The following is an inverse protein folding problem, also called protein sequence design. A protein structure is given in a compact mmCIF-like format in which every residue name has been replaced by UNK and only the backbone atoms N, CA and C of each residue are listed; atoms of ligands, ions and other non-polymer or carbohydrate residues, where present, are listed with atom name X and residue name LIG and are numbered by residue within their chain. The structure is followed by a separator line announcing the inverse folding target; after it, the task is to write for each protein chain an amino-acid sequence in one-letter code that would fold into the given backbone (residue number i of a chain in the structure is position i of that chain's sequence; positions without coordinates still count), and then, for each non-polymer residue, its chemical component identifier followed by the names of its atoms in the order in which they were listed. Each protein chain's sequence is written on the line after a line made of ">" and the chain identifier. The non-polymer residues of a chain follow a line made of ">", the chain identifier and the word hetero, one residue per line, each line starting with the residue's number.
data_IF_766962943506
#
_entry.id   IF_766962943506
#
_cell.length_a   1.000
_cell.length_b   1.000
_cell.length_c   1.000
_cell.angle_alpha   90.00
_cell.angle_beta   90.00
_cell.angle_gamma   90.00
#
_symmetry.space_group_name_H-M   'P 1'
#
loop_
_entity.id
_entity.type
_entity.pdbx_description
1 polymer ?
#
# COMPACT_ATOMS: atom_id res chain seq x y z
N UNK A 1 10.14 2.96 -21.28
CA UNK A 1 11.18 3.36 -22.00
C UNK A 1 12.22 4.07 -21.38
N UNK A 2 13.50 3.17 -21.67
CA UNK A 2 15.08 3.49 -21.80
C UNK A 2 15.50 4.48 -22.69
N UNK A 3 16.41 5.43 -22.56
CA UNK A 3 16.39 6.06 -23.79
C UNK A 3 17.31 5.41 -24.42
N UNK A 4 17.12 5.86 -25.61
CA UNK A 4 18.22 4.94 -26.66
C UNK A 4 19.87 4.84 -26.16
N UNK A 5 20.58 5.91 -25.86
CA UNK A 5 21.68 6.17 -25.04
C UNK A 5 22.32 5.41 -24.41
N UNK A 6 21.02 4.18 -23.55
CA UNK A 6 21.81 3.50 -22.52
C UNK A 6 21.65 1.70 -23.08
N UNK A 7 23.17 1.22 -23.24
CA UNK A 7 22.89 -0.41 -23.24
C UNK A 7 22.04 -1.21 -22.82
N UNK A 8 21.44 -1.28 -21.25
CA UNK A 8 20.55 -1.98 -20.66
C UNK A 8 19.76 -1.08 -19.67
N UNK A 9 18.53 -1.37 -19.38
CA UNK A 9 17.95 -0.83 -18.26
C UNK A 9 18.72 -0.41 -16.97
N UNK A 10 19.74 -1.52 -16.85
CA UNK A 10 20.84 -1.34 -15.58
C UNK A 10 21.77 -0.40 -15.75
N UNK A 11 22.24 0.18 -16.47
CA UNK A 11 23.13 1.16 -16.64
C UNK A 11 22.33 2.43 -16.82
N UNK A 12 21.23 2.41 -17.35
CA UNK A 12 20.33 3.84 -16.74
C UNK A 12 19.46 3.80 -15.40
N UNK A 13 19.26 2.68 -14.77
CA UNK A 13 19.32 2.63 -13.27
C UNK A 13 20.72 3.02 -12.50
N UNK A 14 21.52 2.63 -13.02
CA UNK A 14 23.10 2.74 -12.25
C UNK A 14 23.43 4.29 -12.74
N UNK A 15 22.90 5.31 -13.85
CA UNK A 15 23.11 6.22 -14.12
C UNK A 15 22.28 7.48 -13.01
N UNK A 16 20.89 7.15 -12.89
CA UNK A 16 20.18 7.72 -11.86
C UNK A 16 20.48 7.46 -10.52
N UNK A 17 21.20 6.44 -10.33
CA UNK A 17 21.75 6.30 -9.10
C UNK A 17 23.21 7.09 -8.50
N UNK A 18 23.93 7.58 -9.65
CA UNK A 18 24.92 7.67 -9.24
C UNK A 18 24.87 9.66 -9.49
N UNK A 19 23.56 10.29 -10.36
CA UNK A 19 23.37 11.39 -10.12
C UNK A 19 22.80 12.02 -9.08
N UNK A 20 21.55 10.47 -8.75
CA UNK A 20 20.91 10.76 -7.02
C UNK A 20 21.61 10.75 -6.12
N UNK A 21 22.76 10.32 -5.84
CA UNK A 21 23.75 10.22 -4.68
C UNK A 21 24.55 11.50 -5.08
N UNK A 22 25.04 12.16 -6.09
CA UNK A 22 25.34 13.01 -6.53
C UNK A 22 24.48 14.39 -5.49
N UNK A 23 23.49 14.21 -6.12
CA UNK A 23 22.78 15.41 -5.08
C UNK A 23 21.99 15.18 -4.25
N UNK A 24 21.81 13.98 -3.77
CA UNK A 24 22.01 13.68 -2.06
C UNK A 24 23.16 14.10 -0.87
N UNK A 25 24.29 13.34 -1.37
CA UNK A 25 25.39 13.63 -0.62
C UNK A 25 26.40 14.36 -0.96
N UNK A 26 26.53 15.04 -2.04
CA UNK A 26 27.10 16.08 -3.21
C UNK A 26 28.55 15.64 -3.35
N UNK A 27 29.14 16.25 -4.25
CA UNK A 27 30.30 15.59 -5.15
C UNK A 27 31.05 14.64 -4.38
N UNK A 28 31.07 14.45 -3.13
CA UNK A 28 32.60 13.87 -2.46
C UNK A 28 31.52 13.02 -1.34
N UNK A 29 30.76 12.04 -1.86
CA UNK A 29 30.05 11.02 -0.74
C UNK A 29 31.00 10.12 -0.04
N UNK A 30 30.59 9.99 1.30
CA UNK A 30 31.93 9.10 1.83
C UNK A 30 31.69 7.62 0.92
N UNK A 31 32.83 7.02 1.18
CA UNK A 31 32.85 5.76 0.65
C UNK A 31 32.14 4.51 0.76
N UNK A 32 31.47 4.36 2.35
CA UNK A 32 30.33 4.01 2.81
C UNK A 32 29.11 4.03 2.34
N UNK A 33 28.61 4.91 1.81
CA UNK A 33 27.66 5.22 0.45
C UNK A 33 28.02 5.02 -0.48
N UNK A 34 29.13 4.48 -0.98
CA UNK A 34 29.08 3.96 -2.59
C UNK A 34 29.19 2.32 -2.46
N UNK A 35 29.99 1.86 -1.53
CA UNK A 35 30.24 0.72 -0.88
C UNK A 35 28.43 0.23 -1.42
N UNK A 36 27.90 0.62 -0.06
CA UNK A 36 26.12 0.26 -0.13
C UNK A 36 25.61 0.86 -1.58
N UNK A 37 25.73 1.70 -2.10
CA UNK A 37 24.85 1.71 -3.32
C UNK A 37 25.48 0.44 -4.39
N UNK A 38 26.38 0.49 -4.37
CA UNK A 38 27.10 -0.77 -5.14
C UNK A 38 26.26 -2.30 -4.92
N UNK A 39 26.70 -1.85 -3.61
CA UNK A 39 26.07 -3.37 -2.97
C UNK A 39 24.73 -3.63 -3.65
N UNK A 40 23.71 -2.56 -2.92
CA UNK A 40 22.29 -2.51 -3.41
C UNK A 40 21.93 -2.87 -4.68
N UNK A 41 22.80 -2.35 -5.87
CA UNK A 41 22.49 -2.27 -7.29
C UNK A 41 22.80 -3.57 -7.77
N UNK A 42 24.08 -4.43 -7.49
CA UNK A 42 23.92 -5.61 -7.52
C UNK A 42 23.33 -6.79 -6.93
N UNK A 43 22.54 -6.48 -5.59
CA UNK A 43 21.20 -7.27 -5.65
C UNK A 43 20.29 -7.34 -6.28
N UNK A 44 19.81 -6.47 -6.43
CA UNK A 44 18.60 -5.98 -7.33
C UNK A 44 18.67 -6.40 -9.09
N UNK A 45 19.75 -6.21 -9.60
CA UNK A 45 20.48 -6.48 -10.98
C UNK A 45 20.00 -8.48 -10.74
N UNK A 46 20.73 -8.62 -9.62
CA UNK A 46 20.89 -10.34 -9.61
C UNK A 46 19.57 -11.22 -9.33
N UNK A 47 18.59 -10.58 -8.94
CA UNK A 47 17.35 -10.70 -8.49
C UNK A 47 15.89 -10.31 -9.21
N UNK A 48 16.81 -9.49 -10.41
CA UNK A 48 15.95 -9.17 -11.67
C UNK A 48 14.84 -7.93 -11.36
N UNK A 49 15.08 -7.42 -10.61
CA UNK A 49 14.55 -6.20 -10.58
C UNK A 49 14.27 -4.79 -11.12
N UNK A 50 15.57 -4.77 -11.74
CA UNK A 50 15.36 -3.56 -12.60
C UNK A 50 14.63 -3.05 -12.86
N UNK A 51 13.80 -3.66 -13.52
CA UNK A 51 12.80 -2.81 -14.70
C UNK A 51 11.70 -2.31 -13.16
N UNK A 52 11.36 -3.12 -12.46
CA UNK A 52 10.78 -2.86 -11.03
C UNK A 52 11.11 -1.23 -10.45
N UNK A 53 12.40 -1.12 -10.40
CA UNK A 53 12.87 0.15 -9.71
C UNK A 53 12.18 1.37 -10.53
N UNK A 54 12.89 0.92 -11.89
CA UNK A 54 12.76 1.71 -13.12
C UNK A 54 11.23 2.50 -13.22
N UNK A 55 10.05 1.16 -13.11
CA UNK A 55 8.66 1.65 -13.26
C UNK A 55 8.15 2.28 -12.10
N UNK A 56 9.12 1.93 -10.55
CA UNK A 56 8.33 3.22 -9.30
C UNK A 56 8.67 4.06 -9.41
N UNK A 57 10.11 4.71 -10.21
CA UNK A 57 10.64 5.49 -10.48
C UNK A 57 10.08 6.67 -10.94
N UNK A 58 9.84 5.91 -12.37
CA UNK A 58 8.97 6.81 -13.42
C UNK A 58 7.84 7.47 -12.73
N UNK A 59 6.93 6.70 -12.31
CA UNK A 59 5.35 7.28 -11.81
C UNK A 59 5.48 8.10 -10.95
N UNK A 60 6.38 8.21 -9.95
CA UNK A 60 6.92 9.23 -8.86
C UNK A 60 7.52 10.31 -9.26
N UNK A 61 8.66 9.90 -10.29
CA UNK A 61 9.40 11.28 -10.60
C UNK A 61 7.97 11.75 -11.52
N UNK A 62 6.82 11.30 -12.80
CA UNK A 62 5.82 11.98 -12.75
C UNK A 62 5.24 13.09 -12.03
N UNK A 63 4.44 12.15 -10.62
CA UNK A 63 4.03 12.55 -9.60
C UNK A 63 4.90 14.13 -8.92
N UNK A 64 6.16 13.85 -8.95
CA UNK A 64 6.79 14.91 -8.48
C UNK A 64 7.48 15.90 -9.51
N UNK A 65 7.01 15.79 -11.22
CA UNK A 65 7.13 17.02 -11.68
C UNK A 65 6.16 17.43 -11.79
N UNK A 66 4.88 16.81 -11.92
CA UNK A 66 3.71 17.48 -12.22
C UNK A 66 3.17 18.24 -10.81
N UNK A 67 3.73 18.42 -9.11
CA UNK A 67 4.01 18.96 -8.13
C UNK A 67 2.63 18.25 -7.36
N UNK A 68 2.37 16.93 -7.73
CA UNK A 68 1.78 15.71 -6.89
C UNK A 68 2.52 15.46 -6.05
N UNK A 69 1.89 15.95 -4.53
CA UNK A 69 2.57 15.42 -3.31
C UNK A 69 2.50 13.93 -2.77
N UNK A 70 3.79 13.48 -2.87
CA UNK A 70 4.13 12.22 -2.57
C UNK A 70 4.70 11.86 -0.99
N UNK A 71 4.42 11.02 -0.17
CA UNK A 71 4.90 10.28 0.70
C UNK A 71 6.67 10.03 0.78
N UNK A 72 6.86 11.05 2.08
CA UNK A 72 8.33 10.24 2.15
C UNK A 72 9.23 8.85 1.44
N UNK A 73 8.01 7.48 1.62
CA UNK A 73 8.18 6.45 1.96
C UNK A 73 8.02 5.92 3.08
N UNK A 74 7.32 4.49 3.39
CA UNK A 74 7.03 4.15 4.35
C UNK A 74 7.53 2.64 4.24
N UNK A 75 7.58 1.36 5.23
CA UNK A 75 7.76 0.10 4.94
C UNK A 75 9.32 -0.17 5.16
N UNK A 76 9.42 -1.20 4.72
CA UNK A 76 10.61 -1.73 4.41
C UNK A 76 11.82 -1.23 2.82
N UNK A 77 10.62 -0.56 2.03
CA UNK A 77 11.80 0.43 0.74
C UNK A 77 12.46 1.49 1.42
N UNK A 78 12.01 2.12 2.35
CA UNK A 78 12.54 2.87 2.82
C UNK A 78 14.60 2.91 3.71
N UNK A 79 14.49 1.58 3.59
CA UNK A 79 16.28 0.86 3.90
C UNK A 79 17.28 0.84 2.46
N UNK A 80 16.43 1.24 1.69
CA UNK A 80 16.96 0.97 -0.20
C UNK A 80 18.26 2.19 -0.25
N UNK A 81 19.20 2.34 -0.12
CA UNK A 81 20.23 3.58 -0.56
C UNK A 81 19.78 3.96 -1.84
N UNK A 82 19.46 3.05 -3.11
CA UNK A 82 18.87 3.35 -4.80
C UNK A 82 17.73 4.12 -4.39
N UNK A 83 16.83 3.33 -3.74
CA UNK A 83 15.41 4.07 -3.56
C UNK A 83 15.49 5.49 -3.77
N UNK A 84 16.35 5.67 -2.33
CA UNK A 84 16.73 7.12 -2.01
C UNK A 84 17.46 7.88 -2.66
N UNK A 85 18.48 7.83 -3.22
CA UNK A 85 18.67 8.37 -4.20
C UNK A 85 18.01 8.54 -5.60
N UNK A 86 17.10 7.59 -6.31
CA UNK A 86 16.73 7.98 -7.38
C UNK A 86 15.15 8.56 -6.74
N UNK A 87 14.85 9.28 -5.60
CA UNK A 87 13.64 9.63 -4.98
C UNK A 87 12.57 9.12 -5.30
N UNK A 88 12.50 7.90 -4.98
CA UNK A 88 11.26 6.52 -4.47
C UNK A 88 11.04 7.23 -3.25
N UNK A 89 12.24 7.37 -2.51
CA UNK A 89 12.08 7.22 -0.83
C UNK A 89 12.92 9.29 -0.37
N UNK A 90 12.14 9.89 0.57
CA UNK A 90 13.00 10.83 0.69
C UNK A 90 13.34 10.60 2.38
N UNK A 91 13.54 9.35 2.46
CA UNK A 91 14.37 8.47 3.89
C UNK A 91 15.65 8.19 3.40
N UNK A 92 17.02 8.87 4.51
CA UNK A 92 17.97 8.39 4.24
C UNK A 92 18.18 7.37 4.85
N UNK A 93 18.90 5.81 4.56
CA UNK A 93 18.61 5.07 5.25
C UNK A 93 19.77 4.65 5.93
N UNK A 94 21.12 5.52 5.36
CA UNK A 94 22.19 5.55 6.10
C UNK A 94 22.64 6.90 7.67
N UNK A 95 21.28 8.21 7.75
CA UNK A 95 21.60 8.26 8.55
C UNK A 95 20.65 7.53 9.79
N UNK A 96 19.94 6.77 9.14
CA UNK A 96 18.63 5.96 10.43
C UNK A 96 19.65 4.93 10.40
N UNK A 97 20.41 4.24 10.05
CA UNK A 97 21.12 2.92 9.92
C UNK A 97 20.22 1.78 9.74
N UNK A 98 19.09 2.38 8.40
CA UNK A 98 17.91 1.27 7.65
C UNK A 98 18.65 0.30 7.20
N UNK A 99 18.35 -1.39 7.08
CA UNK A 99 18.60 -2.34 6.92
C UNK A 99 17.77 -2.83 5.53
N UNK A 100 18.65 -2.60 4.72
CA UNK A 100 17.91 -2.79 3.12
C UNK A 100 17.73 -4.21 2.64
N UNK A 101 18.34 -5.50 3.46
CA UNK A 101 17.76 -6.94 3.80
C UNK A 101 16.55 -7.06 4.11
N UNK A 102 15.79 -6.06 5.10
CA UNK A 102 14.15 -6.14 5.21
C UNK A 102 13.47 -5.71 3.84
N UNK A 103 14.31 -5.49 2.94
CA UNK A 103 13.03 -4.68 1.81
C UNK A 103 13.46 -6.15 0.57
N UNK A 104 14.58 -6.33 0.53
CA UNK A 104 14.86 -7.33 -0.64
C UNK A 104 16.35 -8.19 -0.09
N UNK A 105 16.08 -9.42 0.01
CA UNK A 105 17.08 -10.55 0.67
C UNK A 105 17.28 -11.66 -0.90
N UNK A 106 18.43 -12.00 -0.65
CA UNK A 106 18.34 -12.82 -2.04
C UNK A 106 18.45 -14.35 -0.92
N UNK A 107 18.50 -14.43 0.15
CA UNK A 107 17.80 -15.57 0.71
C UNK A 107 16.46 -15.71 1.08
N UNK A 108 15.80 -14.63 1.02
CA UNK A 108 14.24 -14.75 1.15
C UNK A 108 13.76 -14.73 -0.20
N UNK A 109 13.31 -15.71 -1.04
CA UNK A 109 12.40 -15.08 -2.12
C UNK A 109 11.01 -14.18 -1.59
N UNK A 110 11.36 -13.23 -1.13
CA UNK A 110 9.81 -12.44 -0.98
C UNK A 110 9.63 -11.46 -2.32
N UNK A 111 9.00 -10.53 -3.37
CA UNK A 111 8.82 -9.96 -4.06
C UNK A 111 8.90 -8.24 -3.45
N UNK A 112 9.47 -7.46 -3.88
CA UNK A 112 9.66 -6.23 -3.34
C UNK A 112 8.39 -5.43 -4.18
N UNK A 113 7.77 -4.32 -2.73
CA UNK A 113 6.63 -3.90 -2.57
C UNK A 113 7.26 -2.59 -1.87
N UNK A 114 6.85 -1.25 -3.01
CA UNK A 114 7.03 -0.42 -2.35
C UNK A 114 5.63 0.16 -1.97
N UNK A 115 5.12 0.34 -1.03
CA UNK A 115 4.20 1.33 -0.74
C UNK A 115 4.27 3.35 -0.96
N UNK A 116 3.38 3.48 -2.06
CA UNK A 116 3.18 4.92 -2.51
C UNK A 116 2.41 5.83 -1.58
N UNK A 117 2.79 6.60 -1.17
CA UNK A 117 1.79 7.21 -0.58
C UNK A 117 1.13 8.64 -1.51
N UNK A 118 0.26 8.90 -2.35
CA UNK A 118 0.10 9.98 -3.11
C UNK A 118 -0.54 11.04 -2.20
N UNK A 119 -1.12 12.38 -3.07
CA UNK A 119 -2.31 13.22 -2.59
C UNK A 119 -3.33 12.61 -2.80
N UNK A 120 -4.50 12.17 -1.88
CA UNK A 120 -5.83 11.34 -2.14
C UNK A 120 -6.71 12.17 -3.42
N UNK A 121 -6.00 13.44 -3.58
CA UNK A 121 -7.19 14.06 -4.58
C UNK A 121 -6.66 14.05 -6.10
N UNK A 122 -5.17 13.72 -6.09
CA UNK A 122 -4.50 13.59 -7.02
C UNK A 122 -3.84 12.43 -7.30
N UNK A 123 -4.04 11.60 -6.90
CA UNK A 123 -3.31 10.03 -7.23
C UNK A 123 -4.34 9.54 -8.55
N UNK A 124 -5.29 9.74 -9.07
CA UNK A 124 -6.02 9.42 -10.04
C UNK A 124 -5.09 9.76 -11.50
N UNK A 125 -5.11 11.20 -11.33
CA UNK A 125 -3.53 11.54 -12.62
C UNK A 125 -2.35 11.16 -12.78
N UNK A 126 -1.82 10.39 -11.90
CA UNK A 126 -0.69 9.48 -11.81
C UNK A 126 -1.45 7.99 -12.41
N UNK A 127 -2.11 7.51 -12.16
CA UNK A 127 -2.93 6.05 -12.43
C UNK A 127 -3.51 6.52 -14.06
N UNK A 128 -3.41 7.50 -14.37
CA UNK A 128 -3.72 7.56 -16.03
C UNK A 128 -2.64 7.97 -16.44
N UNK A 129 -1.53 8.48 -15.90
CA UNK A 129 -0.68 8.60 -16.37
C UNK A 129 0.26 6.79 -16.89
N UNK A 130 -0.01 6.06 -15.92
CA UNK A 130 0.57 5.03 -16.03
C UNK A 130 -0.23 4.39 -16.89
N UNK A 131 -1.58 4.34 -17.17
CA UNK A 131 -2.29 3.65 -17.92
C UNK A 131 -1.81 4.39 -19.59
N UNK A 132 -1.67 5.66 -19.67
CA UNK A 132 -1.09 6.08 -21.34
C UNK A 132 0.24 5.60 -21.84
N UNK A 133 0.91 5.67 -20.08
CA UNK A 133 2.23 6.00 -20.52
C UNK A 133 2.59 4.09 -21.29
N UNK A 134 2.22 2.66 -20.60
CA UNK A 134 2.50 1.23 -20.03
C UNK A 134 1.48 1.16 -21.87
N UNK A 135 0.12 1.86 -21.82
CA UNK A 135 -0.90 1.24 -22.82
C UNK A 135 -2.13 1.01 -21.61
N UNK A 136 -3.66 1.17 -22.08
CA UNK A 136 -4.40 0.78 -21.47
C UNK A 136 -4.75 -1.02 -20.83
N UNK A 137 -4.23 -1.54 -22.31
CA UNK A 137 -4.53 -3.01 -22.23
C UNK A 137 -2.91 -3.75 -21.38
N UNK A 138 -1.94 -3.34 -21.00
CA UNK A 138 -0.62 -3.39 -20.34
C UNK A 138 -0.91 -3.02 -18.73
N UNK A 139 -2.25 -2.18 -18.67
CA UNK A 139 -2.74 -1.79 -16.83
C UNK A 139 -3.98 -2.50 -16.61
N UNK A 140 -4.01 -2.45 -15.68
CA UNK A 140 -5.18 -3.45 -14.57
C UNK A 140 -4.96 -3.47 -13.52
N UNK A 141 -6.39 -3.28 -12.78
CA UNK A 141 -6.24 -2.79 -11.29
C UNK A 141 -6.52 -4.45 -10.47
N UNK A 142 -6.44 -4.99 -9.50
CA UNK A 142 -6.78 -5.97 -9.07
C UNK A 142 -7.84 -6.02 -8.11
N UNK A 143 -8.68 -7.31 -8.41
CA UNK A 143 -10.09 -7.58 -7.92
C UNK A 143 -9.52 -7.98 -6.85
N UNK A 144 -11.08 -7.37 -5.82
CA UNK A 144 -10.71 -8.51 -4.44
C UNK A 144 -11.91 -8.68 -4.00
N UNK A 145 -12.19 -9.43 -3.28
CA UNK A 145 -13.58 -10.30 -2.50
C UNK A 145 -14.16 -9.99 -1.13
N UNK A 146 -14.83 -9.31 -0.87
CA UNK A 146 -15.61 -9.24 0.16
C UNK A 146 -15.66 -10.67 0.59
N UNK A 147 -15.48 -11.07 1.69
CA UNK A 147 -16.29 -12.50 2.34
C UNK A 147 -16.87 -12.04 3.69
N UNK A 148 -18.00 -13.13 3.84
CA UNK A 148 -18.76 -13.03 5.18
C UNK A 148 -18.10 -12.68 6.66
N UNK A 149 -17.76 -11.98 6.84
CA UNK A 149 -17.45 -11.58 8.10
C UNK A 149 -18.86 -12.17 9.36
N UNK A 150 -18.06 -12.35 10.52
CA UNK A 150 -18.84 -12.87 11.54
C UNK A 150 -20.20 -11.88 12.07
N UNK A 151 -19.72 -10.76 12.47
CA UNK A 151 -21.47 -10.09 12.16
C UNK A 151 -21.86 -9.79 11.26
N UNK A 152 -21.24 -9.59 9.74
CA UNK A 152 -22.26 -9.34 8.57
C UNK A 152 -22.94 -10.60 8.22
N UNK A 153 -22.30 -11.80 8.52
CA UNK A 153 -23.25 -13.20 8.02
C UNK A 153 -24.17 -13.02 8.97
N UNK A 154 -24.01 -12.84 10.45
CA UNK A 154 -25.47 -13.25 11.12
C UNK A 154 -26.57 -11.81 10.33
N UNK A 155 -26.19 -11.07 9.94
CA UNK A 155 -27.11 -9.89 9.35
C UNK A 155 -28.23 -10.27 8.19
N UNK A 156 -27.13 -10.77 7.39
CA UNK A 156 -27.20 -11.59 6.21
C UNK A 156 -28.32 -12.56 6.34
N UNK A 157 -27.86 -13.25 7.35
CA UNK A 157 -28.81 -14.93 7.40
C UNK A 157 -29.71 -14.33 7.91
N UNK A 158 -29.56 -13.36 9.06
CA UNK A 158 -31.24 -12.72 9.93
C UNK A 158 -31.88 -12.12 8.90
N UNK A 159 -31.49 -11.58 7.81
CA UNK A 159 -32.88 -10.81 6.43
C UNK A 159 -33.56 -12.04 5.74
N UNK A 160 -32.17 -13.40 5.24
CA UNK A 160 -32.57 -14.38 4.54
C UNK A 160 -33.72 -15.26 5.59
N UNK A 161 -33.62 -15.65 6.55
CA UNK A 161 -34.87 -16.16 7.94
C UNK A 161 -35.80 -15.65 8.34
N UNK A 162 -36.04 -13.94 7.69
CA UNK A 162 -36.57 -13.02 8.11
C UNK A 162 -36.91 -12.57 9.21
N UNK A 163 -35.54 -12.78 10.15
CA UNK A 163 -35.51 -12.34 11.67
C UNK A 163 -35.60 -10.84 11.51
N UNK A 164 -35.96 -10.39 11.98
CA UNK A 164 -36.27 -9.08 12.95
C UNK A 164 -34.96 -8.64 12.90
N UNK A 165 -34.77 -7.14 11.86
CA UNK A 165 -33.60 -6.79 11.97
C UNK A 165 -33.07 -6.34 13.75
N UNK A 166 -33.37 -6.25 13.99
CA UNK A 166 -33.40 -5.85 16.12
C UNK A 166 -32.01 -6.95 16.63
N UNK A 167 -33.22 -7.75 16.18
CA UNK A 167 -32.73 -9.15 17.00
C UNK A 167 -30.78 -9.90 16.26
N UNK A 168 -31.62 -9.86 14.63
CA UNK A 168 -30.02 -10.41 14.54
C UNK A 168 -28.93 -8.99 14.53
N UNK A 169 -29.37 -7.99 14.56
CA UNK A 169 -27.85 -6.99 14.87
C UNK A 169 -27.53 -6.67 16.48
N UNK A 170 -28.58 -7.39 17.09
CA UNK A 170 -28.53 -7.81 18.85
C UNK A 170 -27.19 -8.55 18.42
N UNK A 171 -27.83 -9.65 18.02
CA UNK A 171 -26.55 -10.81 18.03
C UNK A 171 -25.18 -10.39 17.16
N UNK A 172 -25.03 -10.23 16.55
CA UNK A 172 -24.07 -9.32 15.88
C UNK A 172 -23.30 -8.84 16.58
N UNK A 173 -23.79 -7.53 17.31
CA UNK A 173 -23.50 -6.84 18.17
C UNK A 173 -22.56 -7.48 19.36
N UNK A 174 -23.35 -9.03 19.78
CA UNK A 174 -22.32 -9.52 20.77
C UNK A 174 -21.33 -9.96 20.43
N UNK A 175 -20.72 -10.14 18.95
CA UNK A 175 -19.19 -10.62 18.71
C UNK A 175 -18.21 -9.15 18.75
N UNK A 176 -17.64 -10.11 18.94
CA UNK A 176 -16.24 -8.73 20.28
C UNK A 176 -15.64 -8.43 18.57
N UNK A 177 -14.99 -6.97 19.20
CA UNK A 177 -14.53 -6.42 18.29
C UNK A 177 -12.83 -6.39 18.15
N UNK A 178 -12.40 -7.93 17.56
CA UNK A 178 -11.26 -8.59 17.29
C UNK A 178 -11.01 -8.69 16.05
N UNK A 179 -9.70 -8.44 15.41
CA UNK A 179 -9.52 -8.24 14.22
C UNK A 179 -9.63 -9.91 13.96
N UNK A 180 -10.53 -10.68 12.53
CA UNK A 180 -10.73 -11.83 12.12
C UNK A 180 -11.31 -12.90 12.84
N UNK A 181 -11.89 -12.08 14.31
CA UNK A 181 -12.91 -13.09 14.86
C UNK A 181 -13.75 -13.54 14.05
N UNK A 182 -14.05 -15.03 14.57
CA UNK A 182 -15.10 -16.18 14.32
C UNK A 182 -16.19 -15.82 15.46
N UNK A 183 -17.89 -16.68 14.39
CA UNK A 183 -18.69 -17.07 15.41
C UNK A 183 -18.28 -17.90 16.40
N UNK A 184 -17.59 -18.79 15.73
CA UNK A 184 -16.87 -19.83 16.55
C UNK A 184 -16.01 -19.23 17.98
N UNK A 185 -15.21 -18.59 17.70
CA UNK A 185 -14.74 -18.02 18.64
C UNK A 185 -15.44 -16.79 19.64
N UNK A 186 -16.19 -16.07 19.04
CA UNK A 186 -17.09 -15.37 19.89
C UNK A 186 -18.22 -15.71 20.73
N UNK A 187 -18.68 -17.18 20.25
CA UNK A 187 -19.34 -18.16 21.26
C UNK A 187 -18.43 -18.39 22.52
N UNK A 188 -16.89 -18.65 22.50
CA UNK A 188 -16.22 -19.20 23.62
C UNK A 188 -15.78 -17.98 24.37
N UNK A 189 -16.12 -16.99 23.95
CA UNK A 189 -15.62 -15.47 24.92
C UNK A 189 -16.45 -15.13 25.48
N UNK A 190 -17.74 -14.96 24.78
CA UNK A 190 -19.01 -14.36 25.21
C UNK A 190 -20.04 -15.17 25.62
N UNK A 191 -20.28 -14.93 27.21
CA UNK A 191 -21.30 -16.32 27.41
C UNK A 191 -22.57 -15.86 27.28
N UNK A 192 -23.15 -14.50 27.12
CA UNK A 192 -24.60 -14.04 27.01
C UNK A 192 -24.45 -14.49 25.26
N UNK A 193 -23.65 -14.23 24.37
CA UNK A 193 -23.95 -14.83 23.13
C UNK A 193 -23.56 -16.46 23.41
N UNK A 194 -23.35 -17.01 24.02
CA UNK A 194 -23.31 -18.67 23.82
C UNK A 194 -24.50 -19.07 24.60
N UNK A 195 -24.77 -18.47 25.72
CA UNK A 195 -26.74 -18.70 26.32
C UNK A 195 -27.65 -18.86 25.43
N UNK A 196 -27.77 -17.99 25.11
CA UNK A 196 -28.41 -17.44 23.38
C UNK A 196 -28.56 -18.19 22.16
N UNK A 197 -27.32 -18.85 22.29
CA UNK A 197 -26.96 -19.62 21.45
C UNK A 197 -27.43 -21.00 21.65
N UNK A 198 -27.06 -21.83 23.02
CA UNK A 198 -27.94 -22.98 23.35
C UNK A 198 -29.14 -22.92 23.77
N UNK A 199 -29.94 -21.73 24.35
CA UNK A 199 -31.27 -21.52 25.07
C UNK A 199 -32.53 -21.00 23.83
N UNK A 200 -32.27 -20.68 22.71
CA UNK A 200 -32.99 -19.87 21.68
C UNK A 200 -32.60 -21.06 20.38
N UNK A 201 -33.64 -21.63 20.08
CA UNK A 201 -33.43 -22.32 19.16
C UNK A 201 -33.65 -21.56 17.65
N UNK A 202 -34.43 -20.79 17.82
CA UNK A 202 -34.17 -19.69 16.50
C UNK A 202 -32.32 -19.30 16.03
N UNK A 203 -32.19 -18.57 17.56
CA UNK A 203 -30.83 -17.89 17.31
C UNK A 203 -29.54 -18.92 17.22
N UNK A 204 -30.22 -20.42 17.62
CA UNK A 204 -29.11 -21.11 17.21
C UNK A 204 -29.67 -21.89 15.73
N UNK A 205 -30.26 -21.71 15.33
CA UNK A 205 -30.36 -22.01 13.29
C UNK A 205 -29.98 -21.18 13.00
N UNK A 206 -30.34 -19.96 13.17
CA UNK A 206 -29.44 -18.74 12.65
C UNK A 206 -27.68 -18.71 12.53
N UNK A 207 -27.46 -19.00 13.75
CA UNK A 207 -26.01 -18.69 14.03
C UNK A 207 -25.20 -20.37 13.24
N UNK A 208 -26.20 -21.06 13.44
CA UNK A 208 -25.55 -22.56 12.66
C UNK A 208 -25.08 -22.69 11.40
N UNK A 209 -26.47 -21.78 10.61
CA UNK A 209 -26.46 -21.63 9.02
C UNK A 209 -25.15 -20.05 8.82
N UNK A 210 -25.27 -19.43 9.87
CA UNK A 210 -24.12 -17.81 9.83
C UNK A 210 -22.70 -18.95 9.95
N UNK A 211 -22.42 -19.44 10.34
CA UNK A 211 -20.97 -20.52 10.75
C UNK A 211 -20.41 -21.08 9.68
N UNK A 212 -21.70 -21.91 8.93
CA UNK A 212 -21.37 -22.66 7.63
C UNK A 212 -21.23 -21.69 6.28
N UNK A 213 -21.47 -20.25 6.10
CA UNK A 213 -21.41 -19.37 5.42
C UNK A 213 -20.34 -18.77 5.66
N UNK A 214 -19.54 -18.60 7.04
CA UNK A 214 -19.02 -17.40 7.68
C UNK A 214 -17.15 -17.52 6.72
N UNK A 215 -17.19 -16.35 5.91
CA UNK A 215 -15.74 -16.78 5.40
C UNK A 215 -16.13 -16.87 3.77
N UNK A 216 -17.04 -16.99 3.54
CA UNK A 216 -17.41 -17.16 2.37
C UNK A 216 -17.79 -15.78 1.18
N UNK A 217 -16.86 -16.19 -0.26
CA UNK A 217 -17.04 -14.99 -1.10
C UNK A 217 -18.26 -14.43 -1.03
N UNK A 218 -18.51 -12.95 -0.80
CA UNK A 218 -19.71 -12.39 -0.89
C UNK A 218 -20.06 -11.36 -2.22
N UNK A 219 -19.17 -10.66 -2.86
CA UNK A 219 -19.26 -10.00 -3.56
C UNK A 219 -17.90 -9.68 -4.21
N UNK A 220 -17.46 -9.45 -5.59
CA UNK A 220 -16.47 -8.99 -6.21
C UNK A 220 -16.00 -7.25 -5.63
N UNK A 221 -15.22 -6.39 -5.53
CA UNK A 221 -14.79 -5.21 -5.19
C UNK A 221 -12.90 -5.39 -6.17
N UNK A 222 -12.79 -4.23 -5.95
CA UNK A 222 -11.60 -3.55 -6.64
C UNK A 222 -10.51 -3.31 -5.40
N UNK A 223 -9.38 -3.56 -5.62
CA UNK A 223 -8.44 -3.23 -4.82
C UNK A 223 -8.22 -1.90 -4.12
N UNK A 224 -8.54 -1.35 -3.22
CA UNK A 224 -7.97 0.10 -3.28
C UNK A 224 -6.77 1.24 -3.43
N UNK A 225 -5.86 0.43 -4.20
CA UNK A 225 -4.12 1.15 -4.20
C UNK A 225 -3.47 0.50 -5.54
N UNK A 226 -3.92 -1.03 -5.39
CA UNK A 226 -2.77 -1.93 -5.87
C UNK A 226 -3.77 -1.77 -7.74
N UNK A 227 -2.33 -1.94 -8.32
CA UNK A 227 -2.77 -2.21 -10.48
C UNK A 227 -1.61 -2.83 -10.22
N UNK A 228 -1.69 -4.18 -11.65
CA UNK A 228 -0.26 -4.79 -12.19
C UNK A 228 -0.16 -3.79 -13.60
N UNK A 229 1.07 -4.31 -13.98
CA UNK A 229 1.31 -3.56 -15.43
C UNK A 229 2.15 -4.47 -15.79
N UNK A 230 2.28 -4.98 -16.87
CA UNK A 230 2.65 -6.22 -17.46
C UNK A 230 3.58 -5.45 -19.17
N UNK A 231 4.12 -6.61 -19.66
CA UNK A 231 5.04 -6.53 -20.47
C UNK A 231 3.98 -6.58 -21.87
N UNK A 232 3.64 -7.32 -22.11
CA UNK A 232 2.17 -7.93 -23.33
C UNK A 232 1.14 -7.17 -22.52
N UNK A 233 -0.05 -7.51 -22.95
CA UNK A 233 -1.62 -6.87 -22.75
C UNK A 233 -1.44 -8.13 -21.28
N UNK A 234 -2.45 -7.39 -20.89
CA UNK A 234 -2.76 -7.98 -18.99
C UNK A 234 -3.68 -9.64 -19.73
N UNK A 235 -4.41 -9.29 -20.02
CA UNK A 235 -5.25 -10.93 -20.79
C UNK A 235 -4.44 -11.93 -20.92
N UNK A 236 -3.39 -11.89 -21.45
CA UNK A 236 -2.28 -12.98 -21.89
C UNK A 236 -1.88 -13.92 -20.87
N UNK A 237 -2.16 -12.99 -19.28
CA UNK A 237 -1.25 -13.57 -18.09
C UNK A 237 -2.46 -13.94 -17.04
N UNK A 238 -3.75 -13.19 -17.00
CA UNK A 238 -5.13 -13.72 -16.51
C UNK A 238 -5.88 -12.78 -17.14
N UNK A 239 -7.44 -13.62 -16.59
CA UNK A 239 -8.48 -13.13 -17.61
C UNK A 239 -8.97 -11.64 -16.87
N UNK A 240 -10.03 -11.30 -17.50
CA UNK A 240 -10.27 -9.72 -16.90
C UNK A 240 -11.82 -9.56 -16.66
N UNK A 241 -11.91 -9.03 -15.80
CA UNK A 241 -13.65 -8.75 -15.07
C UNK A 241 -13.90 -7.59 -15.60
N UNK A 242 -14.71 -6.76 -15.95
CA UNK A 242 -15.51 -5.16 -16.74
C UNK A 242 -16.60 -5.21 -15.61
N UNK A 243 -16.88 -4.39 -15.15
CA UNK A 243 -17.61 -3.67 -14.13
C UNK A 243 -17.63 -2.20 -14.14
N UNK A 244 -18.99 -1.68 -14.42
CA UNK A 244 -19.23 -0.22 -14.57
C UNK A 244 -17.96 0.55 -15.45
N UNK A 245 -17.75 -0.19 -16.10
CA UNK A 245 -16.17 0.89 -17.37
C UNK A 245 -14.92 0.19 -16.89
N UNK A 246 -14.69 -0.11 -15.82
CA UNK A 246 -13.51 -0.87 -14.65
C UNK A 246 -13.19 -2.13 -15.18
N UNK A 247 -12.00 -1.90 -15.56
CA UNK A 247 -11.10 -3.13 -16.10
C UNK A 247 -10.30 -3.78 -14.78
N UNK A 248 -10.74 -5.31 -14.21
CA UNK A 248 -9.87 -5.66 -12.90
C UNK A 248 -9.38 -6.74 -13.77
N UNK A 249 -8.66 -7.56 -12.90
CA UNK A 249 -8.20 -9.02 -13.06
C UNK A 249 -9.01 -10.07 -12.18
N UNK A 250 -9.48 -11.04 -12.92
CA UNK A 250 -10.03 -12.30 -11.97
C UNK A 250 -9.42 -12.61 -10.94
N UNK A 251 -8.28 -12.98 -11.25
CA UNK A 251 -7.49 -13.28 -9.87
C UNK A 251 -7.07 -12.38 -8.61
N UNK A 252 -6.94 -12.83 -7.30
CA UNK A 252 -6.98 -11.94 -6.48
C UNK A 252 -5.13 -11.39 -6.13
N UNK A 253 -4.62 -10.54 -5.48
CA UNK A 253 -3.38 -10.55 -5.32
C UNK A 253 -2.47 -11.76 -5.15
N UNK A 254 -2.57 -12.82 -4.34
CA UNK A 254 -2.01 -13.21 -3.88
C UNK A 254 -1.73 -14.22 -5.25
N UNK A 255 -2.41 -14.68 -5.90
CA UNK A 255 -2.72 -15.34 -7.18
C UNK A 255 -1.66 -14.59 -8.44
N UNK A 256 -1.94 -13.49 -8.69
CA UNK A 256 -1.10 -12.54 -9.47
C UNK A 256 0.49 -12.59 -9.04
N UNK A 257 0.75 -12.55 -7.77
CA UNK A 257 2.23 -13.09 -7.43
C UNK A 257 2.87 -14.27 -7.68
N UNK A 258 2.09 -15.49 -7.38
CA UNK A 258 2.32 -16.60 -7.83
C UNK A 258 2.61 -16.85 -9.29
N UNK A 259 1.54 -15.91 -10.11
CA UNK A 259 1.92 -15.86 -11.47
C UNK A 259 3.11 -14.96 -12.15
N UNK A 260 3.89 -14.49 -10.94
CA UNK A 260 5.17 -13.66 -11.00
C UNK A 260 4.69 -12.13 -12.26
N UNK A 261 3.09 -11.62 -11.68
CA UNK A 261 2.68 -10.32 -11.91
C UNK A 261 3.58 -9.80 -10.49
N UNK A 262 3.72 -8.05 -10.98
CA UNK A 262 4.01 -7.64 -9.62
C UNK A 262 2.93 -6.31 -9.57
N UNK A 263 2.91 -6.16 -7.98
CA UNK A 263 1.44 -4.84 -7.71
C UNK A 263 2.60 -3.71 -7.58
N UNK A 264 1.70 -2.66 -8.40
CA UNK A 264 2.48 -1.55 -7.82
C UNK A 264 1.30 -0.70 -6.90
N UNK A 265 1.73 -0.35 -6.01
CA UNK A 265 0.61 0.80 -4.32
C UNK A 265 0.45 1.71 -5.05
N UNK A 266 -0.37 2.73 -5.13
CA UNK A 266 -1.04 4.08 -5.15
C UNK A 266 -1.77 4.24 -4.19
N UNK A 267 -1.14 4.91 -2.95
CA UNK A 267 -2.31 4.93 -1.82
C UNK A 267 -2.44 6.45 -1.87
N UNK A 268 -3.89 6.38 -1.69
CA UNK A 268 -4.04 7.72 -1.73
C UNK A 268 -3.82 8.34 -0.14
N UNK A 269 -3.44 9.11 0.61
CA UNK A 269 -3.34 9.73 1.43
C UNK A 269 -4.04 11.13 2.17
N UNK A 270 -5.15 11.29 2.32
CA UNK A 270 -5.92 12.44 2.80
C UNK A 270 -4.77 13.99 3.54
N UNK A 271 -4.08 12.86 4.64
CA UNK A 271 -2.89 13.92 5.21
C UNK A 271 -2.26 14.57 4.66
N UNK A 272 -1.83 14.11 3.36
CA UNK A 272 -0.52 14.71 2.20
C UNK A 272 -1.53 15.81 1.70
N UNK A 273 -2.85 15.77 1.54
CA UNK A 273 -3.73 16.76 0.72
C UNK A 273 -3.55 17.53 1.76
N UNK A 274 -3.83 17.64 2.91
CA UNK A 274 -4.18 18.42 3.87
C UNK A 274 -2.59 18.80 4.10
N UNK A 275 -1.79 18.36 4.28
CA UNK A 275 -0.33 19.57 4.26
C UNK A 275 0.11 20.36 3.24
N UNK A 276 -0.26 19.80 2.11
CA UNK A 276 0.03 20.51 1.13
C UNK A 276 -1.05 21.84 0.62
N UNK A 277 -2.48 21.87 1.46
CA UNK A 277 -3.55 22.82 0.90
C UNK A 277 -2.65 23.50 2.55
N UNK A 278 -2.82 23.31 3.13
CA UNK A 278 -1.77 24.27 4.26
C UNK A 278 -0.53 24.91 3.93
N UNK A 279 0.03 24.33 3.28
CA UNK A 279 1.72 24.75 2.79
C UNK A 279 1.07 26.20 1.68
N UNK A 280 -0.03 26.07 0.95
CA UNK A 280 -0.25 26.28 -0.19
C UNK A 280 -1.11 27.96 0.57
N UNK A 281 -1.81 27.40 1.43
CA UNK A 281 -2.74 28.87 2.32
C UNK A 281 -1.29 29.56 3.17
N UNK A 282 -0.72 29.03 3.51
CA UNK A 282 0.32 30.02 4.54
C UNK A 282 1.24 30.52 3.25
N UNK A 283 1.39 30.01 2.28
CA UNK A 283 2.42 31.05 1.27
C UNK A 283 1.63 31.70 0.53
N UNK A 284 0.17 31.57 0.38
CA UNK A 284 -0.85 33.06 -0.49
C UNK A 284 -0.98 33.98 1.21
N UNK A 285 -1.04 33.69 1.84
CA UNK A 285 -1.81 34.55 2.96
C UNK A 285 -0.80 35.14 4.20
N UNK A 286 0.66 34.72 3.91
CA UNK A 286 1.54 34.85 4.63
C UNK A 286 3.04 35.31 4.16
N UNK A 287 3.56 34.94 2.56
CA UNK A 287 4.47 34.61 2.04
C UNK A 287 5.53 34.28 2.21
N UNK A 288 5.19 33.06 3.18
CA UNK A 288 6.04 32.10 3.82
C UNK A 288 6.20 30.47 3.31
N UNK A 289 7.43 30.72 2.47
CA UNK A 289 7.55 29.13 1.83
C UNK A 289 7.77 28.26 2.98
N UNK A 290 6.74 27.20 3.62
CA UNK A 290 7.18 26.71 4.46
C UNK A 290 8.12 25.72 4.07
N UNK A 291 8.99 25.19 5.00
CA UNK A 291 10.16 23.82 4.71
C UNK A 291 10.23 23.15 6.02
N UNK A 292 9.90 21.67 5.57
CA UNK A 292 10.06 20.49 6.70
C UNK A 292 11.63 20.50 7.15
N UNK A 293 12.03 20.62 8.32
CA UNK A 293 13.13 20.69 8.99
C UNK A 293 13.03 19.03 8.85
N UNK A 294 14.53 18.51 7.90
CA UNK A 294 15.03 17.03 7.63
C UNK A 294 15.60 16.68 9.18
N UNK A 295 16.02 17.77 9.95
CA UNK A 295 16.39 17.24 11.19
C UNK A 295 15.89 16.77 12.17
N UNK A 296 14.58 16.82 12.20
CA UNK A 296 13.81 15.66 12.86
C UNK A 296 14.27 15.83 14.30
N UNK A 297 14.43 16.77 15.04
CA UNK A 297 15.52 16.59 16.57
C UNK A 297 14.58 17.56 17.29
N UNK A 298 13.51 18.05 16.82
CA UNK A 298 12.94 18.91 18.15
C UNK A 298 12.37 18.92 19.37
N UNK A 299 13.07 19.19 20.76
CA UNK A 299 12.98 18.52 22.11
C UNK A 299 11.08 18.91 22.70
N UNK A 300 10.97 19.63 22.00
CA UNK A 300 9.12 19.84 22.16
C UNK A 300 8.52 18.80 21.37
N UNK A 301 8.45 18.52 20.80
CA UNK A 301 8.46 17.54 19.85
C UNK A 301 8.03 15.92 20.45
N UNK A 302 9.12 15.70 20.67
CA UNK A 302 9.63 14.34 21.44
C UNK A 302 9.37 14.27 22.93
N UNK A 303 8.80 15.54 23.79
CA UNK A 303 8.32 15.54 24.44
C UNK A 303 6.52 15.20 24.86
N UNK A 304 6.38 15.98 23.53
CA UNK A 304 4.51 15.56 23.05
C UNK A 304 4.54 13.88 23.56
N UNK A 305 5.33 12.88 22.84
CA UNK A 305 5.79 11.52 22.61
C UNK A 305 5.39 11.51 24.02
N UNK A 306 6.36 11.66 24.69
CA UNK A 306 7.18 10.79 26.11
C UNK A 306 5.93 11.17 27.25
N UNK A 307 5.36 12.30 27.26
CA UNK A 307 3.76 12.38 27.93
C UNK A 307 2.88 12.10 27.11
N UNK A 308 2.99 11.53 26.49
CA UNK A 308 1.60 10.79 25.43
C UNK A 308 0.68 11.54 25.06
N UNK A 309 0.97 12.52 24.75
CA UNK A 309 0.39 13.67 23.88
C UNK A 309 -0.19 13.65 22.88
N UNK A 310 -0.38 11.75 22.09
CA UNK A 310 -0.47 11.95 20.61
C UNK A 310 -1.56 11.72 20.11
N UNK A 311 -2.69 12.14 20.99
CA UNK A 311 -4.20 12.30 20.04
C UNK A 311 -3.99 13.31 18.50
N UNK A 312 -4.77 12.68 17.71
CA UNK A 312 -5.02 13.45 16.59
C UNK A 312 -2.97 13.86 15.71
N UNK A 313 -2.31 13.07 16.44
CA UNK A 313 -1.20 12.81 15.86
C UNK A 313 -1.15 11.81 14.90
N UNK A 314 -0.84 12.22 13.62
CA UNK A 314 -1.12 11.10 12.66
C UNK A 314 -0.03 9.99 11.93
N UNK A 315 -0.12 8.62 12.32
CA UNK A 315 0.32 7.68 12.44
C UNK A 315 1.18 7.65 13.25
N UNK A 316 0.83 7.69 14.50
CA UNK A 316 2.03 7.67 15.72
C UNK A 316 1.64 6.85 16.84
#
# INVERSE_FOLDING_TARGET
>A
DVPEEFATHYDYLEKLCNDGIKNRYGDNPAQEIIDRKNYELGVIKKMGYVDYFLIVWDYIHYAKTQGIPVGPGRGSGAGSIVAYAIEITDIDPMKYALLFERFLNPERISMPDFDVDFCYERRQEVIDYVSRKYGPDHVSQIITFGTMSARMVIRDVGRVLDVPYATADKLAKMVPNELHITIKKALEQNKEFKDEYENNPETKKLLDIAMALEGMPRQASTHACGIVITKDPVVTYVPLYVRDGMISTQYIMTTLEELGLLKMDFLGLRTLTVIQDTINLVKKNRGIDVKFDQGMNDPKVFKLWQDGNTMGIFQF
#
